data_IF_778526117359
#
_entry.id   IF_778526117359
#
_cell.length_a   1.000
_cell.length_b   1.000
_cell.length_c   1.000
_cell.angle_alpha   90.00
_cell.angle_beta   90.00
_cell.angle_gamma   90.00
#
_symmetry.space_group_name_H-M   'P 1'
#
loop_
_entity.id
_entity.type
_entity.pdbx_description
1 polymer ?
#
# COMPACT_ATOMS: atom_id res chain seq x y z
N UNK A 1 -31.23 -23.29 6.71
CA UNK A 1 -31.45 -21.96 6.46
C UNK A 1 -30.21 -20.91 6.10
N UNK A 2 -30.11 -21.70 4.39
CA UNK A 2 -29.03 -20.84 3.51
C UNK A 2 -28.82 -19.42 4.10
N UNK A 3 -28.32 -18.39 4.07
CA UNK A 3 -27.81 -17.14 3.62
C UNK A 3 -26.71 -16.99 2.90
N UNK A 4 -27.69 -16.84 1.93
CA UNK A 4 -27.00 -16.02 0.59
C UNK A 4 -26.84 -14.47 0.88
N UNK A 5 -25.83 -14.25 2.03
CA UNK A 5 -25.57 -12.99 2.32
C UNK A 5 -25.52 -12.58 0.31
N UNK A 6 -26.12 -11.52 0.31
CA UNK A 6 -25.15 -10.67 -1.43
C UNK A 6 -24.83 -10.22 -0.50
N UNK A 7 -23.24 -10.44 -1.20
CA UNK A 7 -22.32 -9.73 -0.78
C UNK A 7 -22.22 -8.35 -1.39
N UNK A 8 -22.77 -7.27 -1.05
CA UNK A 8 -23.33 -6.19 -2.12
C UNK A 8 -21.81 -4.77 -1.07
N UNK A 9 -20.95 -4.62 -2.17
CA UNK A 9 -20.16 -3.54 -2.01
C UNK A 9 -20.85 -2.38 -1.67
N UNK A 10 -20.25 -1.44 -0.45
CA UNK A 10 -21.20 0.15 -0.14
C UNK A 10 -20.75 0.66 -1.67
N UNK A 11 -21.50 1.39 -2.34
CA UNK A 11 -20.75 1.94 -3.37
C UNK A 11 -19.45 3.25 -3.33
N UNK A 12 -19.07 3.09 -1.88
CA UNK A 12 -18.09 4.30 -1.48
C UNK A 12 -17.12 3.14 -1.11
N UNK A 13 -16.83 1.84 -0.59
CA UNK A 13 -16.25 1.03 -0.08
C UNK A 13 -14.87 1.15 -0.32
N UNK A 14 -14.85 0.55 -1.98
CA UNK A 14 -13.49 0.77 -2.88
C UNK A 14 -12.90 2.41 -2.70
N UNK A 15 -13.47 3.49 -2.71
CA UNK A 15 -13.29 4.93 -2.94
C UNK A 15 -12.57 4.44 -1.19
N UNK A 16 -13.07 4.36 -0.56
CA UNK A 16 -12.50 4.40 1.05
C UNK A 16 -11.15 3.79 1.50
N UNK A 17 -11.38 2.11 0.57
CA UNK A 17 -10.32 1.41 0.79
C UNK A 17 -8.59 2.12 -0.15
N UNK A 18 -9.06 2.83 -0.98
CA UNK A 18 -8.05 3.55 -1.58
C UNK A 18 -7.89 4.28 -1.04
N UNK A 19 -8.38 5.48 -0.56
CA UNK A 19 -8.08 6.71 0.36
C UNK A 19 -7.27 6.43 1.57
N UNK A 20 -7.28 4.81 1.80
CA UNK A 20 -6.89 4.12 3.51
C UNK A 20 -5.46 4.01 2.77
N UNK A 21 -5.39 3.79 1.48
CA UNK A 21 -4.02 3.11 0.80
C UNK A 21 -3.10 4.39 0.67
N UNK A 22 -4.42 5.84 0.24
CA UNK A 22 -3.38 6.80 -0.13
C UNK A 22 -2.75 7.77 1.23
N UNK A 23 -3.20 7.29 2.24
CA UNK A 23 -3.18 7.96 3.47
C UNK A 23 -1.95 7.58 3.97
N UNK A 24 -1.76 5.92 3.83
CA UNK A 24 -0.34 5.41 4.21
C UNK A 24 0.48 5.22 3.24
N UNK A 25 0.74 5.48 1.91
CA UNK A 25 2.01 6.03 0.76
C UNK A 25 2.00 7.29 1.66
N UNK A 26 1.22 8.32 1.92
CA UNK A 26 1.93 9.73 2.80
C UNK A 26 2.82 9.53 3.75
N UNK A 27 2.36 8.73 4.59
CA UNK A 27 3.21 8.85 5.82
C UNK A 27 4.21 8.01 5.62
N UNK A 28 4.11 6.92 4.65
CA UNK A 28 5.61 6.30 4.56
C UNK A 28 6.79 7.05 3.70
N UNK A 29 5.92 7.91 2.56
CA UNK A 29 6.74 9.14 2.05
C UNK A 29 7.48 10.00 3.25
N UNK A 30 6.52 10.42 3.92
CA UNK A 30 7.25 11.10 5.15
C UNK A 30 8.50 10.62 5.86
N UNK A 31 7.88 9.36 6.14
CA UNK A 31 9.15 8.41 7.17
C UNK A 31 10.31 8.11 6.14
N UNK A 32 10.32 7.85 4.75
CA UNK A 32 11.38 7.98 3.97
C UNK A 32 12.25 9.17 4.45
N UNK A 33 11.29 10.49 3.96
CA UNK A 33 12.34 11.98 4.13
C UNK A 33 12.96 12.16 5.31
N UNK A 34 12.25 11.15 6.30
CA UNK A 34 12.82 11.30 7.98
C UNK A 34 14.10 10.53 7.80
N UNK A 35 13.83 9.10 7.07
CA UNK A 35 15.15 8.09 7.23
C UNK A 35 16.35 8.68 6.79
N UNK A 36 15.91 9.32 5.13
CA UNK A 36 17.30 9.76 4.68
C UNK A 36 17.89 10.88 5.28
N UNK A 37 17.36 11.64 6.47
CA UNK A 37 17.98 12.67 7.21
C UNK A 37 19.21 12.12 8.10
N UNK A 38 18.63 11.01 8.68
CA UNK A 38 19.36 9.69 9.53
C UNK A 38 21.02 9.15 8.87
N UNK A 39 21.03 9.54 7.20
CA UNK A 39 22.32 8.71 6.37
C UNK A 39 23.63 9.79 6.88
N UNK A 40 22.87 10.93 7.57
CA UNK A 40 24.26 11.53 8.04
C UNK A 40 24.76 11.86 9.38
N UNK A 41 24.63 10.11 9.80
CA UNK A 41 25.32 10.35 11.41
C UNK A 41 26.97 10.76 11.05
N UNK A 42 27.36 11.47 12.10
CA UNK A 42 28.52 11.87 12.66
C UNK A 42 28.83 12.59 13.66
N UNK A 43 30.14 13.08 14.32
CA UNK A 43 30.16 13.16 15.39
C UNK A 43 30.88 12.21 16.67
N UNK A 44 31.24 10.78 15.88
CA UNK A 44 31.42 9.86 17.00
C UNK A 44 32.93 9.80 17.17
N UNK A 45 33.98 11.11 16.63
CA UNK A 45 35.48 11.10 16.66
C UNK A 45 36.06 10.62 15.91
N UNK A 46 37.58 10.11 16.42
CA UNK A 46 38.46 10.13 15.42
C UNK A 46 39.27 8.56 15.50
N UNK A 47 38.53 7.60 16.57
CA UNK A 47 39.09 6.68 16.83
C UNK A 47 38.26 5.83 15.95
N UNK A 48 39.16 4.56 16.17
CA UNK A 48 39.13 3.18 15.14
C UNK A 48 37.63 3.24 15.02
N UNK A 49 37.45 2.60 16.63
CA UNK A 49 35.56 2.33 16.72
C UNK A 49 34.38 3.31 16.33
N UNK A 50 34.68 4.24 16.48
CA UNK A 50 34.12 5.98 15.96
C UNK A 50 33.46 5.57 14.34
N UNK A 51 34.79 5.15 13.82
CA UNK A 51 34.16 5.07 12.49
C UNK A 51 33.69 3.38 12.26
N UNK A 52 33.76 2.58 12.68
CA UNK A 52 32.81 1.23 12.69
C UNK A 52 31.89 1.54 13.38
N UNK A 53 31.46 2.77 14.27
CA UNK A 53 30.46 2.89 14.63
C UNK A 53 29.26 3.50 13.59
N UNK A 54 29.92 4.79 12.88
CA UNK A 54 29.47 4.99 11.87
C UNK A 54 28.97 4.49 11.05
N UNK A 55 30.14 3.27 10.29
CA UNK A 55 29.65 2.76 9.40
C UNK A 55 28.61 1.47 9.59
N UNK A 56 28.48 1.29 10.84
CA UNK A 56 27.70 0.42 11.15
C UNK A 56 26.08 1.09 10.91
N UNK A 57 26.53 2.11 11.88
CA UNK A 57 24.55 2.98 11.33
C UNK A 57 24.52 3.41 10.18
N UNK A 58 25.46 3.42 9.00
CA UNK A 58 24.77 4.02 7.87
C UNK A 58 24.50 3.02 7.05
N UNK A 59 25.14 1.32 7.63
CA UNK A 59 24.87 -0.03 6.78
C UNK A 59 23.36 -0.36 7.37
N UNK A 60 22.62 0.07 8.62
CA UNK A 60 21.55 -0.06 9.16
C UNK A 60 20.58 0.95 8.66
N UNK A 61 21.08 2.04 8.06
CA UNK A 61 20.04 3.30 7.21
C UNK A 61 19.46 3.01 5.76
N UNK A 62 20.94 2.83 5.28
CA UNK A 62 21.20 3.02 3.30
C UNK A 62 21.66 1.70 3.25
N UNK A 63 22.35 0.66 3.70
CA UNK A 63 22.90 -0.75 3.29
C UNK A 63 21.47 -0.83 1.81
N UNK A 64 22.60 -1.72 1.39
CA UNK A 64 22.02 -1.75 -0.37
C UNK A 64 21.08 -3.16 -0.14
N UNK A 65 20.65 -3.38 -1.15
CA UNK A 65 19.58 -4.49 -1.33
C UNK A 65 20.14 -6.30 -0.74
N UNK A 66 18.46 -6.23 0.11
CA UNK A 66 19.04 -7.56 0.89
C UNK A 66 19.67 -7.13 2.27
N UNK A 67 19.86 -6.05 2.70
CA UNK A 67 20.53 -5.65 3.95
C UNK A 67 19.64 -5.31 5.17
N UNK A 68 18.04 -5.63 4.59
CA UNK A 68 17.22 -4.96 5.44
C UNK A 68 17.16 -3.62 6.33
N UNK A 69 17.49 -3.04 5.38
CA UNK A 69 18.12 -1.47 6.18
C UNK A 69 16.78 -0.64 6.07
N UNK A 70 16.42 0.32 7.08
CA UNK A 70 15.23 1.23 7.01
C UNK A 70 15.04 1.72 5.95
N UNK A 71 15.58 1.86 4.68
CA UNK A 71 15.78 2.50 3.59
C UNK A 71 14.78 1.14 3.03
N UNK A 72 15.89 -0.03 2.94
CA UNK A 72 15.11 -0.98 2.05
C UNK A 72 13.47 -1.26 2.17
N UNK A 73 13.40 -1.63 3.83
CA UNK A 73 12.01 -1.88 4.39
C UNK A 73 10.60 -1.15 3.81
N UNK A 74 11.17 0.51 4.05
CA UNK A 74 10.62 1.55 3.60
C UNK A 74 9.92 1.58 2.67
N UNK A 75 10.98 0.99 1.44
CA UNK A 75 10.26 0.66 0.14
C UNK A 75 10.05 -0.52 0.14
N UNK A 76 9.90 -1.33 0.49
CA UNK A 76 8.95 -3.02 -0.02
C UNK A 76 7.91 -2.57 0.79
N UNK A 77 7.58 -1.89 1.91
CA UNK A 77 5.93 -1.29 2.43
C UNK A 77 5.54 -0.01 1.43
N UNK A 78 6.00 0.15 0.82
CA UNK A 78 5.68 1.26 -0.47
C UNK A 78 5.00 0.53 -1.31
N UNK A 79 5.91 -0.25 -1.74
CA UNK A 79 5.28 -1.32 -2.98
C UNK A 79 4.14 -2.58 -2.70
N UNK A 80 4.63 -2.46 -1.86
CA UNK A 80 3.10 -3.76 -1.25
C UNK A 80 1.72 -2.77 -1.35
N UNK A 81 1.63 -1.40 -0.73
CA UNK A 81 0.79 -0.55 -0.13
C UNK A 81 0.21 -0.06 -1.55
N UNK A 82 0.95 0.12 -2.76
CA UNK A 82 0.74 0.84 -4.35
C UNK A 82 -0.02 -0.99 -4.65
N UNK A 83 0.78 -1.85 -4.23
CA UNK A 83 0.12 -3.41 -4.88
C UNK A 83 -1.45 -3.21 -4.37
N UNK A 84 -1.93 -3.41 -3.13
CA UNK A 84 -2.59 -3.12 -2.42
C UNK A 84 -3.24 -2.45 -3.08
N UNK A 85 -3.45 -1.07 -3.23
CA UNK A 85 -4.30 -0.07 -3.69
C UNK A 85 -4.71 0.18 -5.05
N UNK A 86 -3.46 -0.48 -6.18
CA UNK A 86 -3.83 -0.89 -7.58
C UNK A 86 -4.92 -2.31 -7.67
N UNK A 87 -4.69 -3.20 -6.39
CA UNK A 87 -6.20 -4.32 -6.03
C UNK A 87 -7.25 -4.04 -5.95
N UNK A 88 -7.39 -3.19 -5.04
CA UNK A 88 -8.86 -2.26 -4.81
C UNK A 88 -9.22 -1.68 -5.81
N UNK A 89 -8.24 -0.91 -6.78
CA UNK A 89 -8.66 0.12 -7.87
C UNK A 89 -9.18 -1.03 -9.18
N UNK A 90 -8.82 -2.17 -9.50
CA UNK A 90 -8.88 -2.76 -10.30
C UNK A 90 -10.07 -4.15 -9.43
N UNK A 91 -10.42 -4.75 -8.63
CA UNK A 91 -10.93 -5.83 -7.97
C UNK A 91 -12.46 -4.57 -8.18
N UNK A 92 -12.59 -3.28 -7.45
CA UNK A 92 -13.48 -2.53 -7.39
C UNK A 92 -14.17 -2.47 -8.91
N UNK A 93 -13.59 -2.05 -10.20
CA UNK A 93 -14.21 -1.86 -11.43
C UNK A 93 -14.32 -3.14 -11.75
N UNK A 94 -14.23 -4.25 -11.66
CA UNK A 94 -14.42 -5.77 -11.90
C UNK A 94 -16.01 -5.97 -11.68
N UNK A 95 -15.94 -5.47 -9.96
CA UNK A 95 -17.36 -5.80 -9.47
C UNK A 95 -18.31 -4.84 -10.11
N UNK A 96 -18.18 -3.39 -10.76
CA UNK A 96 -19.27 -2.16 -11.08
C UNK A 96 -19.64 -2.98 -12.35
N UNK A 97 -18.56 -3.36 -13.52
CA UNK A 97 -19.14 -4.23 -14.33
C UNK A 97 -19.95 -5.10 -14.23
N UNK A 98 -19.52 -6.33 -13.41
CA UNK A 98 -20.50 -7.49 -12.91
C UNK A 98 -21.64 -7.13 -12.36
N UNK A 99 -21.79 -5.75 -11.54
CA UNK A 99 -23.17 -5.44 -11.29
C UNK A 99 -24.35 -5.02 -12.33
N UNK A 100 -23.32 -3.82 -12.90
CA UNK A 100 -24.10 -3.24 -14.15
C UNK A 100 -24.13 -4.25 -15.26
N UNK A 101 -23.71 -5.62 -15.34
CA UNK A 101 -24.21 -6.72 -16.07
C UNK A 101 -25.82 -7.28 -15.69
N UNK A 102 -25.72 -7.56 -14.58
CA UNK A 102 -26.69 -8.00 -13.78
C UNK A 102 -28.04 -7.45 -13.81
N UNK A 103 -27.81 -6.25 -13.58
CA UNK A 103 -29.01 -5.23 -13.81
C UNK A 103 -29.34 -4.95 -14.82
N UNK A 104 -28.55 -5.03 -16.05
CA UNK A 104 -29.32 -5.32 -17.23
C UNK A 104 -29.63 -6.55 -17.65
N UNK A 105 -29.32 -7.75 -17.36
CA UNK A 105 -29.86 -8.95 -17.84
C UNK A 105 -31.38 -8.92 -16.42
N UNK A 106 -31.67 -8.67 -15.54
CA UNK A 106 -32.50 -8.70 -14.83
C UNK A 106 -33.98 -7.29 -15.13
N UNK A 107 -33.00 -6.20 -15.76
CA UNK A 107 -34.01 -5.56 -16.42
C UNK A 107 -34.97 -6.25 -17.41
N UNK A 108 -33.86 -6.61 -18.59
CA UNK A 108 -34.77 -7.52 -19.86
C UNK A 108 -35.42 -8.65 -19.53
N UNK A 109 -35.34 -9.15 -18.58
CA UNK A 109 -36.13 -10.53 -18.06
C UNK A 109 -37.35 -9.97 -17.60
N UNK A 110 -37.57 -8.57 -16.82
CA UNK A 110 -38.58 -7.98 -16.30
C UNK A 110 -39.48 -7.70 -17.54
N UNK A 111 -38.83 -6.99 -18.62
CA UNK A 111 -39.44 -6.20 -19.90
C UNK A 111 -40.12 -7.46 -20.39
N UNK A 112 -39.41 -8.53 -20.39
CA UNK A 112 -40.15 -9.29 -21.37
C UNK A 112 -41.56 -10.56 -20.95
N UNK A 113 -41.84 -9.96 -19.26
CA UNK A 113 -42.61 -10.60 -18.47
C UNK A 113 -43.80 -9.39 -18.61
N UNK A 114 -43.94 -8.48 -19.04
CA UNK A 114 -45.28 -7.85 -19.50
C UNK A 114 -45.58 -7.62 -21.47
#
# INVERSE_FOLDING_TARGET
MGMSKTLRLEDDAIEKCVGVCDEMLEQLDDAIKKASRLDRVSGFGGFTSAVELQDGYQQKFSGGDGSGSVAERLNQFRLAIELMRQTFVEGGQAFGDADSAIRRALGSIQGSLK
#
